data_IF_151032164211
#
_entry.id   IF_151032164211
#
_cell.length_a   1.000
_cell.length_b   1.000
_cell.length_c   1.000
_cell.angle_alpha   90.00
_cell.angle_beta   90.00
_cell.angle_gamma   90.00
#
_symmetry.space_group_name_H-M   'P 1'
#
loop_
_entity.id
_entity.type
_entity.pdbx_description
1 polymer ?
#
# COMPACT_ATOMS: atom_id res chain seq x y z
N UNK A 1 -0.54 -17.27 9.88
CA UNK A 1 0.57 -17.01 9.59
C UNK A 1 1.64 -18.55 10.42
N UNK A 2 2.83 -18.25 9.80
CA UNK A 2 3.43 -19.45 10.90
C UNK A 2 4.58 -18.86 11.22
N UNK A 3 3.45 -18.39 12.93
CA UNK A 3 4.12 -18.03 14.71
C UNK A 3 5.39 -18.64 15.07
N UNK A 4 5.64 -19.70 14.79
CA UNK A 4 7.33 -20.33 15.29
C UNK A 4 8.26 -20.24 14.52
N UNK A 5 7.96 -20.00 12.80
CA UNK A 5 8.96 -19.68 11.95
C UNK A 5 9.34 -18.42 11.96
N UNK A 6 8.24 -17.46 12.68
CA UNK A 6 8.34 -16.05 12.45
C UNK A 6 9.37 -15.61 14.23
N UNK A 7 9.00 -16.47 15.42
CA UNK A 7 9.37 -16.63 16.19
C UNK A 7 11.02 -17.16 16.31
N UNK A 8 11.49 -18.40 15.36
CA UNK A 8 12.37 -18.77 15.27
C UNK A 8 13.38 -17.32 14.87
N UNK A 9 13.02 -16.70 13.32
CA UNK A 9 13.61 -15.83 12.99
C UNK A 9 14.66 -14.68 13.91
N UNK A 10 13.44 -14.39 14.67
CA UNK A 10 13.56 -13.32 15.92
C UNK A 10 14.28 -14.25 16.85
N UNK A 11 14.35 -14.88 17.23
CA UNK A 11 15.33 -15.58 18.20
C UNK A 11 16.65 -15.85 17.47
N UNK A 12 16.92 -16.09 15.88
CA UNK A 12 17.72 -15.99 15.39
C UNK A 12 18.75 -14.76 15.38
N UNK A 13 18.44 -13.92 15.51
CA UNK A 13 18.89 -12.60 16.25
C UNK A 13 18.37 -11.07 14.86
N UNK A 14 17.62 -11.71 14.26
CA UNK A 14 16.91 -10.86 13.59
C UNK A 14 15.89 -9.56 14.15
N UNK A 15 16.30 -8.36 13.53
CA UNK A 15 16.04 -7.31 14.15
C UNK A 15 14.79 -6.28 13.98
N UNK A 16 14.23 -5.51 14.52
CA UNK A 16 13.32 -4.89 14.31
C UNK A 16 13.04 -3.60 14.70
N UNK A 17 12.00 -2.84 14.41
CA UNK A 17 11.39 -1.58 14.80
C UNK A 17 10.13 -2.06 14.45
N UNK A 18 8.96 -1.68 15.78
CA UNK A 18 8.11 -1.17 15.24
C UNK A 18 7.12 0.09 15.48
N UNK A 19 7.15 1.56 14.75
CA UNK A 19 6.53 2.77 15.23
C UNK A 19 5.24 2.75 14.97
N UNK A 20 4.39 2.97 16.50
CA UNK A 20 3.02 2.74 16.64
C UNK A 20 2.45 4.52 16.55
N UNK A 21 3.11 5.00 16.35
CA UNK A 21 2.84 6.33 16.26
C UNK A 21 1.84 7.15 17.39
N UNK A 22 2.37 6.81 18.67
CA UNK A 22 1.41 7.07 20.31
C UNK A 22 0.03 6.76 19.43
N UNK A 23 -0.34 5.63 18.84
CA UNK A 23 -1.65 5.17 18.48
C UNK A 23 -2.15 3.86 18.98
N UNK A 24 -3.56 3.95 18.35
CA UNK A 24 -3.99 2.30 18.65
C UNK A 24 -3.71 0.93 18.40
N UNK A 25 -2.23 0.77 17.56
CA UNK A 25 -1.91 -0.53 17.49
C UNK A 25 -0.63 -0.82 18.57
N UNK A 26 -0.02 0.18 19.32
CA UNK A 26 1.04 0.44 20.48
C UNK A 26 0.74 -0.69 21.20
N UNK A 27 -0.53 -1.40 22.52
CA UNK A 27 -0.42 -1.91 23.30
C UNK A 27 -0.50 -3.57 22.20
N UNK A 28 -1.24 -3.69 21.03
CA UNK A 28 -1.08 -4.99 19.95
C UNK A 28 -0.08 -5.90 19.70
N UNK A 29 0.54 -4.46 19.43
CA UNK A 29 2.15 -4.50 18.52
C UNK A 29 3.03 -5.32 19.83
N UNK A 30 3.28 -4.80 21.02
CA UNK A 30 3.67 -4.93 22.24
C UNK A 30 3.60 -6.40 22.39
N UNK A 31 2.01 -6.79 22.49
CA UNK A 31 1.81 -7.80 23.04
C UNK A 31 2.21 -9.02 21.99
N UNK A 32 1.66 -8.76 20.56
CA UNK A 32 2.39 -9.61 19.75
C UNK A 32 4.15 -9.69 19.44
N UNK A 33 4.69 -8.54 18.87
CA UNK A 33 5.82 -8.49 18.83
C UNK A 33 7.21 -8.78 19.68
N UNK A 34 6.70 -8.49 20.67
CA UNK A 34 8.08 -8.29 22.02
C UNK A 34 7.18 -9.68 23.35
N UNK A 35 5.88 -10.01 23.42
CA UNK A 35 5.65 -10.67 24.22
C UNK A 35 5.36 -12.35 23.40
N UNK A 36 5.02 -12.47 22.56
CA UNK A 36 4.15 -13.41 21.58
C UNK A 36 5.62 -14.03 20.97
N UNK A 37 6.38 -12.94 20.05
CA UNK A 37 6.83 -13.41 18.88
C UNK A 37 8.73 -13.03 19.48
N UNK A 38 8.59 -12.88 20.79
CA UNK A 38 10.09 -12.95 21.37
C UNK A 38 10.90 -11.78 20.73
N UNK A 39 10.53 -10.59 20.26
CA UNK A 39 11.58 -9.36 20.11
C UNK A 39 11.73 -8.86 21.20
N UNK A 40 13.05 -8.49 21.19
CA UNK A 40 13.32 -7.52 22.52
C UNK A 40 12.09 -6.23 22.89
N UNK A 41 12.42 -6.20 24.24
CA UNK A 41 11.72 -5.20 24.63
C UNK A 41 12.05 -3.34 24.22
N UNK A 42 11.27 -3.13 23.97
CA UNK A 42 11.48 -1.25 23.00
C UNK A 42 11.68 -1.71 21.61
N UNK A 43 11.29 -3.05 20.64
CA UNK A 43 10.95 -2.81 19.64
C UNK A 43 9.96 -2.35 18.83
N UNK A 44 8.95 -2.09 20.08
CA UNK A 44 7.76 -1.33 19.76
C UNK A 44 8.00 0.22 20.25
N UNK A 45 7.84 0.86 19.16
CA UNK A 45 8.46 2.55 19.44
C UNK A 45 7.12 3.23 19.54
N UNK A 46 7.18 4.70 20.51
CA UNK A 46 5.64 5.20 20.46
C UNK A 46 4.79 4.34 21.04
N UNK A 47 4.54 3.23 21.44
CA UNK A 47 3.68 1.97 21.78
C UNK A 47 2.94 2.54 22.82
N UNK A 48 2.89 3.62 23.52
CA UNK A 48 1.41 4.21 24.66
C UNK A 48 0.75 5.16 23.54
N UNK A 49 -0.90 4.38 23.35
CA UNK A 49 -1.47 5.47 23.13
C UNK A 49 -1.57 6.80 23.66
N UNK A 50 -1.55 8.03 22.33
CA UNK A 50 -2.04 9.23 23.74
C UNK A 50 -2.87 10.12 22.61
N UNK A 51 -4.11 10.54 23.45
CA UNK A 51 -5.58 11.13 22.43
C UNK A 51 -4.79 12.23 21.31
N UNK A 52 -3.63 12.73 21.23
CA UNK A 52 -3.34 13.76 20.26
C UNK A 52 -1.98 13.14 19.39
N UNK A 53 -1.71 11.99 19.49
CA UNK A 53 -1.05 11.38 19.08
C UNK A 53 0.65 11.59 19.27
N UNK A 54 1.03 12.44 20.58
CA UNK A 54 1.84 13.21 20.86
C UNK A 54 2.42 14.32 20.29
N UNK A 55 0.84 14.79 19.84
CA UNK A 55 1.23 16.18 18.71
C UNK A 55 2.17 15.51 17.52
N UNK A 56 1.91 14.43 17.03
CA UNK A 56 2.49 13.92 15.91
C UNK A 56 1.17 13.43 15.20
N UNK A 57 1.37 13.90 13.54
CA UNK A 57 0.52 13.51 13.01
C UNK A 57 0.54 11.92 12.58
N UNK A 58 -0.17 11.00 13.07
CA UNK A 58 -0.13 9.61 12.77
C UNK A 58 -0.11 8.72 11.52
N UNK A 59 0.11 9.34 10.23
CA UNK A 59 0.12 8.73 8.97
C UNK A 59 1.78 8.06 8.39
N UNK A 60 1.25 6.78 8.58
CA UNK A 60 2.51 6.31 8.34
C UNK A 60 3.42 6.41 6.87
N UNK A 61 3.95 7.20 6.38
CA UNK A 61 4.43 7.86 5.19
C UNK A 61 6.05 8.12 5.84
N UNK A 62 6.48 8.88 4.88
CA UNK A 62 7.99 9.04 4.79
C UNK A 62 8.44 10.57 5.76
N UNK A 63 6.96 11.78 5.42
CA UNK A 63 7.16 12.80 6.19
C UNK A 63 7.10 12.86 8.08
N UNK A 64 5.96 11.71 8.06
CA UNK A 64 5.66 11.31 9.79
C UNK A 64 5.96 10.30 10.58
N UNK A 65 6.89 9.73 9.36
CA UNK A 65 7.08 8.23 9.84
C UNK A 65 8.54 8.51 9.99
N UNK A 66 9.34 9.76 10.09
CA UNK A 66 10.52 9.86 10.01
C UNK A 66 12.04 9.63 10.75
N UNK A 67 11.40 8.88 11.95
CA UNK A 67 12.32 8.94 13.15
C UNK A 67 12.85 7.23 12.92
N UNK A 68 11.25 6.63 12.49
CA UNK A 68 11.75 5.34 12.17
C UNK A 68 12.61 5.01 10.66
N UNK A 69 12.16 5.79 9.97
CA UNK A 69 13.19 5.76 8.37
C UNK A 69 14.40 6.61 8.86
N UNK A 70 14.75 7.02 8.80
CA UNK A 70 16.41 7.73 9.54
C UNK A 70 16.93 6.44 10.39
N UNK A 71 15.94 5.53 11.35
CA UNK A 71 16.94 4.68 12.00
C UNK A 71 16.76 3.09 10.78
N UNK A 72 16.14 3.53 10.23
CA UNK A 72 15.89 1.90 9.40
C UNK A 72 17.64 2.76 7.98
N UNK A 73 17.73 3.81 7.88
CA UNK A 73 18.77 4.40 7.42
C UNK A 73 19.68 4.42 7.85
N UNK A 74 20.64 3.98 9.29
CA UNK A 74 21.60 4.41 9.64
C UNK A 74 22.74 3.57 9.68
N UNK A 75 23.77 3.12 10.06
CA UNK A 75 25.10 2.10 10.10
C UNK A 75 24.45 1.21 10.93
N UNK A 76 23.56 1.14 11.65
CA UNK A 76 23.52 0.51 13.24
C UNK A 76 21.67 0.08 12.85
N UNK A 77 21.52 0.07 11.27
CA UNK A 77 19.69 0.05 11.03
C UNK A 77 19.67 -1.79 11.23
N UNK A 78 18.30 -1.75 12.00
CA UNK A 78 17.56 -3.10 12.41
C UNK A 78 17.24 -3.65 11.00
N UNK A 79 16.83 -5.11 10.82
CA UNK A 79 17.11 -5.61 9.43
C UNK A 79 15.32 -4.93 8.93
N UNK A 80 14.53 -4.87 9.87
CA UNK A 80 12.94 -4.57 9.21
C UNK A 80 12.98 -3.70 10.22
N UNK A 81 12.17 -2.41 9.45
CA UNK A 81 11.03 -1.75 9.96
C UNK A 81 9.49 -1.44 9.80
N UNK A 82 8.63 -1.53 10.60
CA UNK A 82 7.23 -0.85 10.06
C UNK A 82 6.49 0.33 10.67
N UNK A 83 5.42 0.63 10.59
CA UNK A 83 4.69 1.82 11.62
C UNK A 83 3.40 1.39 10.77
N UNK A 84 2.34 1.67 11.84
CA UNK A 84 0.87 1.98 11.33
C UNK A 84 0.28 3.52 11.87
N UNK A 85 -0.82 4.05 11.43
CA UNK A 85 -1.99 5.51 11.30
C UNK A 85 -2.41 4.91 12.85
N UNK A 86 -3.41 5.92 12.85
CA UNK A 86 -3.99 6.44 14.30
C UNK A 86 -4.66 5.14 14.69
N UNK A 87 -5.66 4.83 13.09
CA UNK A 87 -6.55 3.49 13.63
C UNK A 87 -5.96 2.09 13.19
N UNK A 88 -4.77 2.50 13.06
CA UNK A 88 -4.16 1.04 12.68
C UNK A 88 -4.42 -0.05 11.24
N UNK A 89 -5.42 0.83 10.69
CA UNK A 89 -5.23 0.18 8.96
C UNK A 89 -4.45 0.39 8.00
N UNK A 90 -3.64 1.46 8.67
CA UNK A 90 -2.20 1.61 7.28
C UNK A 90 -1.55 1.08 7.74
N UNK A 91 -0.02 0.47 6.45
CA UNK A 91 1.36 0.22 7.29
C UNK A 91 2.10 0.74 6.09
N UNK A 92 3.61 0.84 7.10
CA UNK A 92 4.85 1.10 6.20
C UNK A 92 5.89 0.04 6.83
N UNK A 93 6.22 -0.07 5.52
CA UNK A 93 7.35 -1.19 5.42
C UNK A 93 8.66 -0.79 4.65
N UNK A 94 10.14 -0.80 5.74
CA UNK A 94 11.17 -0.75 5.26
C UNK A 94 12.24 -1.76 5.91
N UNK A 95 12.83 -1.96 4.99
CA UNK A 95 13.85 -2.99 5.07
C UNK A 95 15.36 -1.97 5.59
N UNK A 96 16.15 -2.70 6.15
CA UNK A 96 17.72 -2.54 6.28
C UNK A 96 18.01 -1.49 5.12
N UNK A 97 18.49 0.21 5.29
CA UNK A 97 18.26 0.56 3.73
C UNK A 97 17.30 0.73 2.54
N UNK A 98 16.44 0.53 2.64
CA UNK A 98 15.58 -0.38 1.67
C UNK A 98 14.08 0.44 1.38
N UNK A 99 13.66 1.22 1.04
CA UNK A 99 12.12 1.75 1.28
C UNK A 99 11.34 0.84 0.50
N UNK A 100 10.12 0.48 0.82
CA UNK A 100 9.04 -0.26 -0.01
C UNK A 100 7.96 0.37 -0.02
N UNK A 101 8.05 0.80 -0.96
CA UNK A 101 6.16 1.75 -1.78
C UNK A 101 5.44 0.77 -1.16
N UNK A 102 4.51 1.55 -1.31
CA UNK A 102 2.50 0.55 -0.72
C UNK A 102 2.32 -0.20 -2.00
N UNK A 103 2.45 0.37 -2.73
CA UNK A 103 2.31 -0.64 -4.33
C UNK A 103 3.07 -2.03 -4.60
N UNK A 104 4.54 -1.44 -4.13
CA UNK A 104 5.49 -2.65 -4.50
C UNK A 104 5.11 -3.26 -2.76
N UNK A 105 4.33 -2.76 -2.16
CA UNK A 105 4.44 -4.08 -1.06
C UNK A 105 3.26 -4.48 -1.33
N UNK A 106 2.01 -4.30 -1.33
CA UNK A 106 0.83 -4.95 -2.22
C UNK A 106 1.37 -6.46 -3.26
N UNK A 107 1.94 -6.04 -3.96
CA UNK A 107 3.01 -6.73 -5.14
C UNK A 107 3.56 -8.19 -4.75
N UNK A 108 4.69 -7.60 -3.76
CA UNK A 108 5.25 -8.67 -3.01
C UNK A 108 4.64 -9.34 -1.66
N UNK A 109 3.41 -8.75 -1.06
CA UNK A 109 2.43 -9.78 -0.17
C UNK A 109 2.26 -10.83 -1.47
N UNK A 110 1.27 -10.58 -2.35
CA UNK A 110 0.52 -11.24 -3.12
C UNK A 110 1.41 -11.93 -3.59
N UNK A 111 2.17 -11.55 -4.11
CA UNK A 111 3.61 -12.74 -4.82
C UNK A 111 3.99 -14.29 -3.95
N UNK A 112 4.07 -13.77 -2.63
CA UNK A 112 4.77 -14.31 -1.53
C UNK A 112 3.73 -14.78 -0.47
N UNK A 113 2.00 -14.68 -0.63
CA UNK A 113 1.41 -14.83 0.59
C UNK A 113 1.62 -16.85 0.90
N UNK A 114 1.67 -17.73 -0.42
CA UNK A 114 1.51 -18.84 -0.53
C UNK A 114 2.44 -19.61 1.06
N UNK A 115 3.57 -18.61 0.86
CA UNK A 115 5.04 -18.61 2.25
C UNK A 115 3.90 -18.79 3.87
N UNK A 116 2.94 -18.40 3.67
CA UNK A 116 1.71 -18.26 5.20
C UNK A 116 1.03 -19.34 4.98
N UNK A 117 0.69 -20.31 5.95
CA UNK A 117 -0.44 -21.26 5.70
C UNK A 117 -1.64 -21.28 5.63
N UNK A 118 -2.47 -20.00 5.91
CA UNK A 118 -3.22 -19.33 5.71
C UNK A 118 -3.49 -19.11 3.79
N UNK A 119 -2.92 -19.11 2.97
CA UNK A 119 -2.86 -18.84 1.74
C UNK A 119 -2.13 -19.91 1.26
N UNK A 120 -1.58 -21.33 1.46
CA UNK A 120 -0.79 -22.03 0.74
C UNK A 120 -1.69 -22.92 -0.22
N UNK A 121 -2.94 -22.39 -0.58
CA UNK A 121 -3.41 -22.97 -1.32
C UNK A 121 -3.64 -22.05 -2.73
N UNK A 122 -2.93 -20.40 -2.62
CA UNK A 122 -3.08 -19.92 -3.50
C UNK A 122 -3.99 -18.22 -3.43
N UNK A 123 -3.92 -17.55 -3.89
CA UNK A 123 -5.15 -16.65 -3.73
C UNK A 123 -6.39 -16.47 -4.80
N UNK A 124 -7.26 -16.39 -4.63
CA UNK A 124 -8.52 -16.36 -5.83
C UNK A 124 -8.52 -15.25 -6.33
N UNK A 125 -7.92 -13.48 -5.96
CA UNK A 125 -7.88 -12.80 -6.69
C UNK A 125 -6.89 -12.08 -6.09
N UNK A 126 -6.40 -10.86 -6.82
CA UNK A 126 -5.59 -9.41 -5.81
C UNK A 126 -6.56 -8.20 -6.78
N UNK A 127 -6.94 -7.51 -5.52
CA UNK A 127 -7.56 -6.42 -5.98
C UNK A 127 -6.94 -5.01 -5.72
N UNK A 128 -6.12 -4.02 -6.55
CA UNK A 128 -5.49 -2.32 -6.08
C UNK A 128 -6.55 -1.44 -6.40
N UNK A 129 -6.66 -0.40 -6.22
CA UNK A 129 -6.99 1.09 -5.83
C UNK A 129 -6.47 1.53 -7.61
N UNK A 130 -7.33 1.76 -8.52
CA UNK A 130 -6.83 2.76 -9.42
C UNK A 130 -5.57 3.84 -9.42
N UNK A 131 -5.04 4.02 -8.84
CA UNK A 131 -4.07 5.19 -8.76
C UNK A 131 -3.08 4.53 -8.04
N UNK A 132 -3.05 3.21 -7.22
CA UNK A 132 -1.93 2.04 -6.93
C UNK A 132 -1.05 1.76 -8.57
N UNK A 133 -0.20 1.32 -8.49
CA UNK A 133 0.87 1.19 -9.67
C UNK A 133 0.43 -0.29 -10.27
N UNK A 134 0.86 -0.57 -11.44
CA UNK A 134 0.68 -1.84 -12.04
C UNK A 134 1.35 -3.24 -11.58
N UNK A 135 1.84 -3.20 -10.65
CA UNK A 135 2.97 -3.96 -10.07
C UNK A 135 2.36 -5.26 -9.41
N UNK A 136 0.96 -5.06 -8.92
CA UNK A 136 0.33 -6.19 -8.54
C UNK A 136 -0.10 -7.00 -9.46
N UNK A 137 -0.28 -5.88 -10.74
CA UNK A 137 -1.34 -6.51 -12.25
C UNK A 137 -0.45 -7.66 -12.45
N UNK A 138 0.88 -7.58 -12.45
CA UNK A 138 1.79 -8.34 -13.30
C UNK A 138 2.48 -9.84 -12.18
N UNK A 139 1.88 -9.26 -11.16
CA UNK A 139 1.76 -10.32 -10.31
C UNK A 139 0.18 -11.51 -10.34
N UNK A 140 -0.89 -10.56 -10.71
CA UNK A 140 -1.98 -11.65 -10.97
C UNK A 140 -1.28 -12.14 -12.45
N UNK A 141 -1.02 -12.07 -13.34
CA UNK A 141 -0.86 -12.26 -14.58
C UNK A 141 0.01 -13.59 -14.49
N UNK A 142 0.79 -13.47 -13.55
CA UNK A 142 1.97 -14.79 -13.52
C UNK A 142 1.60 -16.04 -13.16
N UNK A 143 0.58 -15.34 -12.06
CA UNK A 143 -0.05 -16.38 -11.07
C UNK A 143 -1.21 -17.00 -11.85
N UNK A 144 -1.54 -16.14 -13.20
CA UNK A 144 -2.70 -16.80 -13.89
C UNK A 144 -4.08 -16.77 -12.97
N UNK A 145 -4.66 -15.44 -12.26
CA UNK A 145 -5.53 -15.30 -10.88
C UNK A 145 -6.17 -14.11 -11.53
N UNK A 146 -7.26 -13.83 -11.31
CA UNK A 146 -8.15 -12.30 -11.56
C UNK A 146 -7.03 -11.26 -10.76
N UNK A 147 -7.28 -9.90 -11.06
CA UNK A 147 -6.93 -8.50 -11.44
C UNK A 147 -8.39 -7.69 -11.37
N UNK A 148 -8.57 -7.09 -10.10
CA UNK A 148 -9.88 -6.02 -9.88
C UNK A 148 -8.84 -4.73 -9.92
N UNK A 149 -9.17 -3.59 -11.15
CA UNK A 149 -8.79 -2.30 -10.58
C UNK A 149 -10.22 -1.66 -9.98
N UNK A 150 -10.27 -0.82 -8.54
CA UNK A 150 -11.15 -0.44 -8.37
C UNK A 150 -10.97 0.99 -8.23
N UNK A 151 -12.07 1.96 -8.10
CA UNK A 151 -11.48 3.09 -7.17
C UNK A 151 -11.41 3.37 -6.18
N UNK A 152 -10.90 4.27 -5.77
CA UNK A 152 -10.44 4.56 -3.86
C UNK A 152 -11.30 4.38 -3.45
N UNK A 153 -11.57 3.43 -1.92
CA UNK A 153 -12.43 3.76 -0.78
C UNK A 153 -12.44 2.24 -0.67
N UNK A 154 -11.86 1.89 0.81
CA UNK A 154 -12.11 0.32 1.09
C UNK A 154 -13.51 -0.62 1.00
N UNK A 155 -14.51 0.24 0.87
CA UNK A 155 -16.29 -0.23 -0.01
C UNK A 155 -15.77 -1.18 -1.02
N UNK A 156 -15.35 -0.85 -1.87
CA UNK A 156 -15.14 -1.49 -3.50
C UNK A 156 -14.27 -2.55 -3.04
N UNK A 157 -13.47 -2.89 -1.94
CA UNK A 157 -12.30 -4.21 -2.03
C UNK A 157 -13.38 -5.12 -1.06
N UNK A 158 -14.21 -4.58 -0.57
CA UNK A 158 -15.00 -5.06 0.74
C UNK A 158 -16.35 -5.85 0.20
N UNK A 159 -16.43 -5.53 -1.25
CA UNK A 159 -17.68 -6.14 -1.93
C UNK A 159 -16.96 -7.11 -2.60
N UNK A 160 -15.78 -7.32 -3.18
CA UNK A 160 -14.65 -8.70 -4.10
C UNK A 160 -14.34 -9.34 -2.82
N UNK A 161 -13.85 -9.29 -1.85
CA UNK A 161 -13.94 -10.02 -0.34
C UNK A 161 -14.95 -10.69 0.10
N UNK A 162 -16.25 -10.10 0.00
CA UNK A 162 -17.09 -10.37 0.53
C UNK A 162 -17.92 -11.80 -0.51
N UNK A 163 -17.51 -11.43 -1.88
CA UNK A 163 -18.09 -12.11 -3.30
C UNK A 163 -16.73 -13.45 -3.84
N UNK A 164 -15.73 -13.20 -2.42
CA UNK A 164 -15.02 -14.60 -2.60
C UNK A 164 -13.89 -14.18 -3.68
N UNK A 165 -14.02 -12.93 -4.41
CA UNK A 165 -13.42 -13.11 -5.67
C UNK A 165 -11.82 -12.47 -5.27
N UNK A 166 -11.56 -11.62 -4.50
CA UNK A 166 -10.36 -11.43 -4.39
C UNK A 166 -9.65 -12.09 -3.02
N UNK A 167 -8.39 -11.88 -2.67
CA UNK A 167 -8.40 -12.42 -1.44
C UNK A 167 -7.02 -11.36 -0.61
N UNK A 168 -6.65 -10.71 -1.52
CA UNK A 168 -5.84 -9.52 -1.02
C UNK A 168 -6.18 -8.29 -1.75
N UNK A 169 -6.07 -7.45 -0.75
CA UNK A 169 -6.60 -6.12 -1.18
C UNK A 169 -5.52 -4.85 -0.89
N UNK A 170 -5.48 -3.89 -1.41
CA UNK A 170 -4.14 -2.85 -1.78
C UNK A 170 -4.28 -1.35 -2.08
N UNK A 171 -4.18 -0.48 -1.41
CA UNK A 171 -3.91 0.99 -1.98
C UNK A 171 -2.26 2.09 -2.13
N UNK A 172 -1.78 2.87 -2.71
CA UNK A 172 -1.10 3.43 -2.72
C UNK A 172 -0.85 4.38 -1.46
N UNK A 173 -2.24 4.68 -0.94
CA UNK A 173 -2.29 5.15 0.35
C UNK A 173 -1.63 4.56 1.58
N UNK A 174 -0.99 3.36 1.58
CA UNK A 174 -0.55 2.31 2.78
C UNK A 174 -1.47 1.43 3.47
N UNK A 175 -2.60 1.80 2.32
CA UNK A 175 -3.77 0.18 3.23
C UNK A 175 -3.71 -1.41 2.33
N UNK A 176 -4.13 -2.02 2.81
CA UNK A 176 -3.51 -2.96 2.64
C UNK A 176 -4.44 -4.27 3.90
N UNK A 177 -5.12 -5.35 2.99
CA UNK A 177 -5.99 -6.34 3.96
C UNK A 177 -6.14 -7.38 3.06
N UNK A 178 -6.33 -8.18 3.73
CA UNK A 178 -7.12 -9.80 2.87
C UNK A 178 -8.40 -10.07 3.34
N UNK A 179 -9.23 -11.05 2.82
CA UNK A 179 -10.37 -11.75 3.54
C UNK A 179 -10.14 -12.76 4.88
N UNK A 180 -9.30 -12.40 5.59
CA UNK A 180 -9.42 -12.73 6.64
C UNK A 180 -10.55 -11.51 7.60
N UNK A 181 -10.76 -10.21 7.83
CA UNK A 181 -11.96 -9.34 7.56
C UNK A 181 -11.59 -8.54 6.29
N UNK A 182 -12.89 -7.61 6.82
CA UNK A 182 -13.66 -6.87 5.39
C UNK A 182 -12.83 -5.80 5.48
N UNK A 183 -11.96 -5.63 5.84
CA UNK A 183 -11.13 -4.12 6.64
C UNK A 183 -9.31 -4.21 6.21
N UNK A 184 -9.26 -3.11 5.87
CA UNK A 184 -7.36 -2.73 6.01
C UNK A 184 -7.29 -3.39 7.79
N UNK A 185 -6.04 -3.79 7.23
CA UNK A 185 -5.32 -4.22 8.69
C UNK A 185 -3.35 -4.15 8.65
N UNK A 186 -3.01 -3.29 9.22
CA UNK A 186 -1.69 -2.44 9.23
C UNK A 186 -0.85 -3.79 9.88
N UNK A 187 -1.50 -4.26 11.11
CA UNK A 187 -0.77 -5.18 11.59
C UNK A 187 -0.56 -6.66 11.10
N UNK A 188 -1.60 -6.95 10.13
CA UNK A 188 -1.71 -8.21 8.97
C UNK A 188 -0.44 -7.69 7.99
N UNK A 189 -0.50 -6.69 7.45
CA UNK A 189 0.89 -6.83 6.61
C UNK A 189 1.83 -6.54 7.24
N UNK A 190 2.49 -6.08 8.27
CA UNK A 190 3.24 -6.64 9.08
C UNK A 190 3.98 -7.63 9.09
N UNK A 191 3.26 -8.81 9.47
CA UNK A 191 3.25 -9.89 9.98
C UNK A 191 3.22 -10.75 8.93
N UNK A 192 2.55 -10.32 7.72
CA UNK A 192 2.53 -11.28 6.90
C UNK A 192 4.10 -11.06 5.85
N UNK A 193 4.69 -10.03 6.24
CA UNK A 193 6.33 -9.58 5.82
C UNK A 193 6.82 -10.50 6.59
N UNK A 194 7.07 -10.27 7.89
CA UNK A 194 7.74 -11.29 8.72
C UNK A 194 7.89 -12.86 8.46
N UNK A 195 6.22 -13.34 8.01
CA UNK A 195 6.18 -14.77 7.41
C UNK A 195 7.34 -15.28 6.51
N UNK A 196 7.18 -14.02 5.62
CA UNK A 196 7.91 -13.80 3.88
C UNK A 196 9.20 -14.19 4.12
N UNK A 197 9.90 -13.21 5.07
CA UNK A 197 11.25 -13.21 5.80
C UNK A 197 11.77 -14.06 6.52
N UNK A 198 10.51 -14.62 7.32
CA UNK A 198 11.12 -16.13 8.27
C UNK A 198 11.04 -17.20 6.50
N UNK A 199 10.14 -17.22 5.96
CA UNK A 199 10.18 -18.34 5.15
C UNK A 199 11.27 -18.37 3.98
N UNK A 200 11.88 -17.02 3.42
CA UNK A 200 13.14 -16.69 2.09
C UNK A 200 13.86 -16.76 2.95
N UNK A 201 14.28 -16.44 4.22
CA UNK A 201 15.82 -16.16 4.46
C UNK A 201 16.15 -14.90 3.93
N UNK A 202 16.26 -14.43 3.70
CA UNK A 202 16.73 -13.17 2.51
C UNK A 202 16.07 -11.93 3.38
N UNK A 203 17.06 -11.03 3.17
CA UNK A 203 16.86 -9.10 3.52
C UNK A 203 15.41 -8.71 2.75
N UNK A 204 14.69 -7.76 3.23
CA UNK A 204 13.85 -6.43 2.65
C UNK A 204 14.37 -6.24 0.76
N UNK A 205 15.50 -6.06 1.04
CA UNK A 205 16.47 -5.43 -0.52
C UNK A 205 16.47 -6.40 -1.35
N UNK A 206 16.85 -7.96 -0.67
CA UNK A 206 16.68 -9.13 -1.42
C UNK A 206 15.67 -9.57 -2.09
N UNK A 207 14.67 -9.66 -1.64
CA UNK A 207 13.19 -9.61 -1.85
C UNK A 207 12.62 -8.75 -2.81
N UNK A 208 12.80 -7.49 -2.49
CA UNK A 208 12.74 -6.65 -3.41
C UNK A 208 13.31 -6.61 -5.13
N UNK A 209 14.88 -6.96 -4.70
CA UNK A 209 15.99 -6.93 -5.96
C UNK A 209 15.08 -8.46 -6.66
N UNK A 210 14.71 -9.32 -6.01
CA UNK A 210 14.29 -10.64 -6.74
C UNK A 210 12.96 -10.49 -7.68
N UNK A 211 11.74 -9.69 -6.79
CA UNK A 211 10.52 -9.13 -7.26
C UNK A 211 10.99 -8.37 -8.63
N UNK A 212 11.67 -7.41 -8.15
CA UNK A 212 11.69 -6.40 -9.34
C UNK A 212 12.54 -7.14 -11.08
N UNK A 213 13.54 -8.56 -10.31
CA UNK A 213 13.47 -9.04 -11.56
C UNK A 213 12.57 -10.18 -12.23
N UNK A 214 12.08 -10.29 -11.15
CA UNK A 214 10.79 -11.36 -11.81
C UNK A 214 10.01 -11.23 -12.88
N UNK A 215 9.15 -9.57 -11.77
CA UNK A 215 7.81 -8.88 -12.30
C UNK A 215 8.15 -7.82 -12.88
N UNK A 216 9.17 -7.19 -13.17
CA UNK A 216 9.86 -5.95 -13.42
C UNK A 216 9.21 -4.69 -12.41
N UNK A 217 9.51 -3.61 -12.60
CA UNK A 217 9.87 -2.84 -11.70
C UNK A 217 8.81 -1.74 -12.16
N UNK A 218 8.08 -0.86 -11.34
CA UNK A 218 7.61 0.27 -11.40
C UNK A 218 7.82 1.41 -10.59
N UNK A 219 8.19 2.64 -11.27
CA UNK A 219 8.61 4.11 -10.95
C UNK A 219 7.30 4.56 -10.23
N UNK A 220 7.07 5.15 -8.90
CA UNK A 220 6.24 5.77 -8.67
C UNK A 220 6.33 6.42 -7.77
N UNK A 221 6.05 8.16 -8.32
CA UNK A 221 5.64 9.02 -7.62
C UNK A 221 4.55 9.55 -7.70
N UNK A 222 3.92 10.47 -6.41
CA UNK A 222 2.93 11.45 -5.98
C UNK A 222 2.96 12.38 -5.57
N UNK A 223 2.37 13.18 -6.11
CA UNK A 223 2.20 14.50 -5.54
C UNK A 223 0.88 15.03 -5.41
N UNK A 224 0.92 15.93 -3.69
CA UNK A 224 0.12 16.03 -3.23
C UNK A 224 -0.07 17.62 -2.98
N UNK A 225 -1.08 18.14 -3.60
CA UNK A 225 -1.34 19.57 -3.79
C UNK A 225 -2.85 20.13 -2.73
N UNK A 226 -2.39 20.51 -1.29
CA UNK A 226 -3.31 20.77 -0.36
C UNK A 226 -3.94 21.81 -0.46
N UNK A 227 -5.03 21.99 0.49
CA UNK A 227 -5.68 23.73 0.70
C UNK A 227 -5.87 24.06 -0.85
N UNK A 228 -6.45 23.59 -1.74
CA UNK A 228 -6.59 24.31 -3.34
C UNK A 228 -7.80 24.90 -2.77
N UNK A 229 -8.49 26.22 -3.17
CA UNK A 229 -9.77 26.31 -3.16
C UNK A 229 -10.51 25.67 -4.47
N UNK A 230 -11.71 25.01 -3.70
CA UNK A 230 -12.59 23.86 -4.38
C UNK A 230 -12.66 24.25 -5.88
N UNK A 231 -13.11 25.69 -5.87
CA UNK A 231 -13.55 26.45 -7.24
C UNK A 231 -12.39 26.06 -8.67
N UNK A 232 -11.10 26.51 -8.51
CA UNK A 232 -9.94 26.18 -9.03
C UNK A 232 -9.56 24.67 -9.28
N UNK A 233 -9.81 23.87 -7.73
CA UNK A 233 -9.55 22.75 -8.23
C UNK A 233 -10.70 21.88 -9.09
N UNK A 234 -11.84 22.02 -9.29
CA UNK A 234 -12.95 21.57 -10.24
C UNK A 234 -13.03 22.64 -11.47
N UNK A 235 -12.85 23.82 -11.89
CA UNK A 235 -11.62 23.93 -12.84
C UNK A 235 -10.50 23.46 -13.54
N UNK A 236 -9.69 22.94 -12.96
CA UNK A 236 -8.63 22.14 -13.22
C UNK A 236 -9.24 20.74 -13.49
N UNK A 237 -10.30 20.45 -12.88
CA UNK A 237 -10.61 18.98 -14.03
C UNK A 237 -11.55 18.64 -14.65
N UNK A 238 -12.57 20.19 -15.00
CA UNK A 238 -13.17 20.54 -15.78
C UNK A 238 -12.71 20.63 -17.44
N UNK A 239 -11.07 21.26 -17.26
CA UNK A 239 -10.31 21.55 -18.21
C UNK A 239 -9.63 20.40 -18.34
N UNK A 240 -9.18 19.09 -17.89
CA UNK A 240 -9.11 18.45 -18.00
C UNK A 240 -9.64 17.30 -18.74
N UNK A 241 -11.00 17.12 -18.30
CA UNK A 241 -11.85 16.86 -18.78
C UNK A 241 -12.41 17.26 -20.70
N UNK A 242 -12.49 18.19 -20.63
CA UNK A 242 -12.27 18.58 -22.06
C UNK A 242 -11.54 18.71 -23.05
N UNK A 243 -10.54 18.34 -22.77
CA UNK A 243 -9.06 17.24 -23.71
C UNK A 243 -8.72 15.93 -23.72
N UNK A 244 -9.78 14.81 -22.84
CA UNK A 244 -9.84 13.57 -22.99
C UNK A 244 -9.82 13.48 -24.40
N UNK A 245 -10.96 13.88 -25.14
CA UNK A 245 -10.87 13.15 -26.74
C UNK A 245 -9.64 13.72 -27.73
N UNK A 246 -8.77 14.55 -27.36
CA UNK A 246 -7.97 15.20 -28.31
C UNK A 246 -6.19 14.93 -27.82
N UNK A 247 -6.20 14.60 -26.79
CA UNK A 247 -5.17 14.09 -25.91
C UNK A 247 -4.11 12.52 -26.78
N UNK A 248 -5.51 11.44 -26.84
CA UNK A 248 -4.53 10.40 -27.66
C UNK A 248 -4.13 10.93 -29.13
N UNK A 249 -3.12 9.93 -29.26
CA UNK A 249 -1.81 10.42 -30.38
C UNK A 249 -0.77 11.85 -30.01
N UNK A 250 -1.40 12.52 -29.02
CA UNK A 250 -0.27 13.57 -29.17
C UNK A 250 1.05 13.37 -28.11
N UNK A 251 2.30 13.37 -28.55
CA UNK A 251 3.53 13.37 -27.63
C UNK A 251 3.84 14.01 -27.10
N UNK A 252 4.90 14.41 -25.94
CA UNK A 252 5.30 14.79 -24.94
C UNK A 252 6.61 14.25 -24.43
N UNK A 253 7.41 14.73 -23.71
CA UNK A 253 8.31 14.36 -23.45
C UNK A 253 8.50 12.95 -22.39
N UNK A 254 7.18 12.89 -22.62
CA UNK A 254 6.94 11.41 -21.62
C UNK A 254 6.89 10.49 -21.98
N UNK A 255 6.35 10.90 -23.56
CA UNK A 255 5.90 9.76 -24.98
C UNK A 255 4.78 10.25 -25.54
N UNK A 256 4.48 9.21 -26.45
CA UNK A 256 2.81 9.21 -27.22
C UNK A 256 1.66 8.76 -25.87
N UNK A 257 0.77 9.53 -25.77
CA UNK A 257 -0.48 8.82 -24.98
C UNK A 257 -1.49 8.70 -26.05
N UNK A 258 -1.41 7.15 -25.33
CA UNK A 258 -2.06 5.73 -26.20
C UNK A 258 -3.76 6.26 -25.95
N UNK A 259 -4.23 6.85 -24.80
CA UNK A 259 -5.39 6.80 -24.43
C UNK A 259 -5.75 7.85 -23.08
N UNK A 260 -6.33 8.83 -22.86
CA UNK A 260 -7.29 9.51 -21.87
C UNK A 260 -8.55 9.14 -21.45
N UNK A 261 -9.10 8.87 -20.38
CA UNK A 261 -10.30 8.97 -19.67
C UNK A 261 -10.63 9.31 -18.43
N UNK A 262 -11.76 9.48 -17.95
CA UNK A 262 -11.84 9.80 -16.36
C UNK A 262 -12.64 8.33 -15.93
N UNK A 263 -12.06 7.85 -15.34
CA UNK A 263 -12.21 6.16 -14.78
C UNK A 263 -13.12 6.12 -14.03
N UNK A 264 -14.21 5.32 -14.68
CA UNK A 264 -15.52 4.81 -14.16
C UNK A 264 -15.40 3.41 -13.74
N UNK A 265 -16.01 2.88 -12.93
CA UNK A 265 -16.23 1.52 -12.09
C UNK A 265 -17.36 0.97 -12.34
N UNK A 266 -17.38 -0.07 -12.84
CA UNK A 266 -18.86 -1.08 -12.63
C UNK A 266 -18.63 -2.16 -11.54
N UNK A 267 -19.30 -2.11 -10.56
CA UNK A 267 -18.86 -3.40 -9.53
C UNK A 267 -19.64 -4.74 -10.01
N UNK A 268 -18.46 -5.54 -10.37
CA UNK A 268 -18.82 -7.03 -10.59
C UNK A 268 -19.83 -7.99 -9.85
N UNK A 269 -19.59 -7.10 -8.48
CA UNK A 269 -21.25 -7.91 -7.56
C UNK A 269 -22.70 -7.43 -7.67
N UNK A 270 -22.80 -6.05 -7.92
CA UNK A 270 -24.17 -6.12 -7.71
C UNK A 270 -24.47 -5.18 -9.49
N UNK A 271 -23.39 -4.74 -9.88
CA UNK A 271 -23.63 -4.00 -11.14
C UNK A 271 -24.06 -2.52 -10.85
N UNK A 272 -23.44 -2.28 -10.04
CA UNK A 272 -23.25 -0.94 -9.57
C UNK A 272 -22.41 0.32 -10.14
N UNK A 273 -22.77 1.60 -10.73
CA UNK A 273 -21.76 2.07 -11.48
C UNK A 273 -20.78 3.26 -10.31
N UNK A 274 -19.95 3.85 -10.37
CA UNK A 274 -18.99 4.59 -9.75
C UNK A 274 -18.33 6.08 -10.65
N UNK A 275 -19.14 6.36 -11.03
CA UNK A 275 -18.61 7.28 -12.33
C UNK A 275 -17.31 8.22 -12.16
N UNK A 276 -16.62 9.32 -12.67
CA UNK A 276 -15.73 10.38 -12.46
C UNK A 276 -14.89 10.00 -11.20
N UNK A 277 -14.21 8.69 -10.92
CA UNK A 277 -13.01 8.64 -10.19
C UNK A 277 -11.92 8.87 -10.16
N UNK A 278 -11.72 9.85 -11.18
CA UNK A 278 -10.32 10.20 -11.72
C UNK A 278 -9.84 10.31 -12.42
N UNK A 279 -8.86 11.19 -13.45
CA UNK A 279 -8.78 11.24 -15.27
C UNK A 279 -7.30 10.67 -15.08
N UNK A 280 -7.17 9.62 -16.01
CA UNK A 280 -5.96 9.09 -16.15
C UNK A 280 -5.68 9.45 -17.45
N UNK A 281 -4.41 10.07 -18.24
CA UNK A 281 -3.38 9.53 -19.50
C UNK A 281 -2.73 8.49 -19.40
N UNK A 282 -2.82 7.51 -20.43
CA UNK A 282 -2.15 6.76 -20.17
C UNK A 282 -1.30 6.48 -21.59
N UNK A 283 0.19 6.28 -21.76
CA UNK A 283 1.08 6.69 -22.50
C UNK A 283 1.57 4.72 -23.49
N UNK A 284 2.08 5.30 -23.92
CA UNK A 284 2.16 4.10 -25.30
C UNK A 284 3.07 2.48 -24.66
N UNK A 285 4.64 3.28 -23.68
CA UNK A 285 5.14 2.59 -22.90
C UNK A 285 4.35 1.87 -21.47
N UNK A 286 3.09 1.69 -21.49
CA UNK A 286 2.49 1.71 -20.56
C UNK A 286 2.15 2.49 -18.75
N UNK A 287 3.10 3.46 -18.88
CA UNK A 287 2.91 4.34 -17.98
C UNK A 287 1.69 5.53 -17.72
N UNK A 288 1.62 6.16 -16.87
CA UNK A 288 0.33 6.54 -16.51
C UNK A 288 0.50 8.15 -15.66
N UNK A 289 -0.21 8.76 -16.18
CA UNK A 289 -0.54 9.87 -14.90
C UNK A 289 -2.14 9.80 -14.51
N UNK A 290 -2.25 9.81 -13.08
CA UNK A 290 -3.70 9.90 -12.68
C UNK A 290 -3.66 11.11 -12.02
N UNK A 291 -4.94 12.03 -11.67
CA UNK A 291 -5.42 12.97 -11.39
C UNK A 291 -6.48 12.63 -11.22
N UNK A 292 -6.65 12.92 -9.47
CA UNK A 292 -7.63 12.98 -8.14
C UNK A 292 -7.65 14.01 -7.30
N UNK A 293 -9.06 14.16 -7.37
CA UNK A 293 -9.05 15.25 -5.85
C UNK A 293 -10.13 14.43 -4.91
N UNK A 294 -9.46 15.00 -3.40
CA UNK A 294 -9.70 14.51 -2.27
C UNK A 294 -11.03 15.64 -2.15
N UNK A 295 -12.37 14.96 -1.65
CA UNK A 295 -12.88 15.91 -1.11
C UNK A 295 -13.44 15.76 0.00
N UNK A 296 -12.81 15.80 0.86
CA UNK A 296 -13.08 15.74 2.55
C UNK A 296 -12.49 16.50 3.12
N UNK A 297 -11.58 17.51 2.75
CA UNK A 297 -11.12 18.64 3.56
C UNK A 297 -12.21 19.97 3.95
N UNK A 298 -12.48 20.63 4.84
CA UNK A 298 -12.72 21.30 5.81
C UNK A 298 -12.34 22.49 5.51
N UNK A 299 -11.06 22.66 4.66
CA UNK A 299 -10.14 23.54 4.29
C UNK A 299 -9.90 23.74 2.97
N UNK A 300 -10.62 23.19 2.16
CA UNK A 300 -10.17 22.88 0.63
C UNK A 300 -9.95 21.67 -0.04
N UNK A 301 -10.03 21.36 -1.10
CA UNK A 301 -10.00 20.65 -2.07
C UNK A 301 -8.38 20.08 -1.84
N UNK A 302 -7.95 18.75 -1.87
CA UNK A 302 -6.63 17.89 -2.48
C UNK A 302 -6.63 17.47 -3.64
N UNK A 303 -5.45 18.12 -4.84
CA UNK A 303 -5.15 17.56 -5.75
C UNK A 303 -4.31 16.35 -5.91
N UNK A 304 -4.52 15.27 -6.28
CA UNK A 304 -3.54 13.73 -6.35
C UNK A 304 -2.81 13.84 -7.38
N UNK A 305 -1.87 13.47 -8.22
CA UNK A 305 -1.12 14.03 -9.24
C UNK A 305 0.23 12.55 -9.37
#
# INVERSE_FOLDING_TARGET
FDFGAIHALIAGGFSMAFDSMSAVTGPYATEIFERRLGAPAGTVMNGTPLPDFGHHHPDPNLVHAKGLYDRLMAADAPDFGAASDGDGDRNLIIGRHCYVTPSDSLAVLAANAHFAPGYANGLKGIARSMPTSGAADRVAEKLGIALYETPTGWKFFGNLLDAGMATICGEESAGTGSDHVREKDGIWAVLLWLNILAARKQSVAAIMADHWATYGRNYYARHDYEAIAKDRADALMAALRDKLTTLPGTSNSGGTISSADDFAYTDPTDGSISQNQGIRILFEDGSRIVFRLSGTGTEGATLRV
#
